data_IF_140735349086
#
_entry.id   IF_140735349086
#
_cell.length_a   1.000
_cell.length_b   1.000
_cell.length_c   1.000
_cell.angle_alpha   90.00
_cell.angle_beta   90.00
_cell.angle_gamma   90.00
#
_symmetry.space_group_name_H-M   'P 1'
#
loop_
_entity.id
_entity.type
_entity.pdbx_description
1 polymer ?
#
# COMPACT_ATOMS: atom_id res chain seq x y z
N UNK A 1 33.22 -31.87 20.87
CA UNK A 1 32.48 -32.35 20.30
C UNK A 1 31.38 -30.97 20.20
N UNK A 2 31.83 -29.75 20.84
CA UNK A 2 31.21 -28.96 20.53
C UNK A 2 31.12 -27.67 19.17
N UNK A 3 32.34 -27.97 18.30
CA UNK A 3 32.53 -27.36 17.51
C UNK A 3 31.44 -27.47 16.29
N UNK A 4 30.96 -28.54 15.88
CA UNK A 4 29.70 -28.60 14.91
C UNK A 4 28.72 -27.71 14.72
N UNK A 5 28.10 -27.28 16.19
CA UNK A 5 26.82 -26.50 16.20
C UNK A 5 27.42 -24.79 16.01
N UNK A 6 28.58 -24.46 16.31
CA UNK A 6 28.86 -22.95 16.01
C UNK A 6 29.20 -22.67 14.54
N UNK A 7 29.68 -23.52 13.66
CA UNK A 7 30.04 -23.49 12.48
C UNK A 7 28.73 -23.93 11.73
N UNK A 8 27.48 -24.56 11.81
CA UNK A 8 26.00 -24.48 11.78
C UNK A 8 25.65 -23.19 11.91
N UNK A 9 25.72 -22.33 12.90
CA UNK A 9 25.18 -21.34 13.10
C UNK A 9 25.53 -20.21 12.35
N UNK A 10 26.71 -19.85 11.75
CA UNK A 10 27.87 -19.45 10.81
C UNK A 10 27.06 -19.12 9.38
N UNK A 11 27.05 -20.86 9.17
CA UNK A 11 26.69 -20.91 7.92
C UNK A 11 25.17 -20.19 7.44
N UNK A 12 24.23 -21.03 8.79
CA UNK A 12 22.62 -19.85 8.66
C UNK A 12 22.76 -18.85 8.04
N UNK A 13 23.67 -17.62 9.50
CA UNK A 13 23.71 -16.38 9.06
C UNK A 13 24.12 -15.72 7.86
N UNK A 14 24.91 -16.68 7.59
CA UNK A 14 25.77 -15.76 6.08
C UNK A 14 24.54 -16.20 4.83
N UNK A 15 23.90 -17.39 4.86
CA UNK A 15 22.76 -17.96 3.88
C UNK A 15 21.81 -16.74 4.19
N UNK A 16 21.63 -16.51 5.36
CA UNK A 16 20.28 -15.49 5.60
C UNK A 16 20.54 -14.01 4.91
N UNK A 17 22.21 -13.80 5.00
CA UNK A 17 22.06 -12.76 4.68
C UNK A 17 22.53 -12.95 3.28
N UNK A 18 23.31 -13.41 2.40
CA UNK A 18 23.33 -13.72 1.00
C UNK A 18 21.40 -13.77 0.50
N UNK A 19 20.67 -13.86 1.19
CA UNK A 19 19.33 -14.29 0.97
C UNK A 19 18.12 -12.61 1.10
N UNK A 20 19.08 -12.10 1.88
CA UNK A 20 18.91 -10.52 2.33
C UNK A 20 19.05 -9.85 0.90
N UNK A 21 20.13 -9.97 0.48
CA UNK A 21 20.84 -9.71 -0.36
C UNK A 21 20.06 -9.24 -1.97
N UNK A 22 19.80 -10.44 -2.29
CA UNK A 22 19.08 -11.56 -3.32
C UNK A 22 17.99 -10.57 -3.79
N UNK A 23 17.24 -10.75 -2.09
CA UNK A 23 15.68 -10.09 -2.15
C UNK A 23 15.57 -8.60 -2.29
N UNK A 24 16.48 -8.22 -1.72
CA UNK A 24 16.53 -6.54 -2.07
C UNK A 24 17.09 -6.14 -3.42
N UNK A 25 18.00 -6.51 -4.05
CA UNK A 25 18.56 -6.62 -5.38
C UNK A 25 16.87 -6.88 -6.49
N UNK A 26 16.44 -8.22 -5.71
CA UNK A 26 14.98 -7.86 -7.08
C UNK A 26 13.77 -7.22 -6.36
N UNK A 27 13.53 -6.50 -5.56
CA UNK A 27 12.66 -5.96 -5.21
C UNK A 27 13.51 -4.00 -5.73
N UNK A 28 14.56 -3.81 -5.80
CA UNK A 28 14.93 -2.71 -6.59
C UNK A 28 14.51 -2.75 -7.52
N UNK A 29 14.75 -4.10 -8.51
CA UNK A 29 14.44 -4.03 -10.30
C UNK A 29 13.32 -3.88 -10.51
N UNK A 30 12.31 -5.24 -9.95
CA UNK A 30 11.25 -4.75 -9.69
C UNK A 30 10.27 -3.21 -9.35
N UNK A 31 10.65 -2.51 -8.41
CA UNK A 31 10.48 -1.31 -8.55
C UNK A 31 10.69 -0.17 -9.39
N UNK A 32 11.89 -0.61 -10.05
CA UNK A 32 12.01 0.46 -11.25
C UNK A 32 11.29 -0.68 -12.73
N UNK A 33 11.27 -1.45 -12.78
CA UNK A 33 10.22 -1.75 -13.81
C UNK A 33 8.82 -1.41 -13.39
N UNK A 34 8.26 -1.59 -12.60
CA UNK A 34 7.20 -0.62 -11.98
C UNK A 34 6.87 0.97 -12.73
N UNK A 35 7.77 1.29 -12.18
CA UNK A 35 8.04 3.02 -12.62
C UNK A 35 8.09 2.96 -14.23
N UNK A 36 8.60 1.88 -14.38
CA UNK A 36 8.66 2.04 -15.93
C UNK A 36 7.43 1.70 -16.63
N UNK A 37 6.50 0.87 -16.33
CA UNK A 37 5.31 0.58 -16.66
C UNK A 37 4.44 1.80 -16.52
N UNK A 38 4.19 2.38 -14.96
CA UNK A 38 3.13 3.48 -14.52
C UNK A 38 4.20 4.63 -15.08
N UNK A 39 5.05 4.66 -15.73
CA UNK A 39 5.61 6.39 -16.94
C UNK A 39 5.38 6.04 -18.23
N UNK A 40 5.45 4.88 -18.91
CA UNK A 40 5.35 4.49 -20.07
C UNK A 40 3.28 3.64 -20.49
N UNK A 41 2.64 3.24 -19.60
CA UNK A 41 1.26 2.74 -20.36
C UNK A 41 0.95 3.79 -20.72
N UNK A 42 0.35 3.22 -22.24
CA UNK A 42 -0.45 4.31 -22.96
C UNK A 42 -2.26 4.21 -22.31
N UNK A 43 -2.34 3.39 -21.18
CA UNK A 43 -3.81 2.87 -20.81
C UNK A 43 -3.77 3.29 -18.95
N UNK A 44 -4.52 2.75 -17.92
CA UNK A 44 -4.79 3.13 -17.16
C UNK A 44 -3.94 1.52 -16.38
N UNK A 45 -3.23 1.73 -15.30
CA UNK A 45 -2.55 0.76 -14.54
C UNK A 45 -3.14 0.83 -13.22
N UNK A 46 -3.38 -0.93 -13.08
CA UNK A 46 -4.07 -1.47 -11.60
C UNK A 46 -2.57 -2.23 -10.60
N UNK A 47 -2.25 -1.92 -9.40
CA UNK A 47 -1.14 -2.40 -8.73
C UNK A 47 -1.99 -2.76 -7.63
N UNK A 48 -1.29 -4.08 -7.28
CA UNK A 48 -1.72 -4.71 -5.96
C UNK A 48 -0.59 -4.72 -5.31
N UNK A 49 -0.93 -4.49 -4.17
CA UNK A 49 0.15 -4.72 -3.44
C UNK A 49 -0.67 -5.22 -1.72
N UNK A 50 0.90 -6.26 -1.44
CA UNK A 50 0.29 -7.34 -0.39
C UNK A 50 1.22 -6.24 0.84
N UNK A 51 0.19 -5.87 1.71
CA UNK A 51 0.44 -5.26 2.98
C UNK A 51 1.26 -6.47 3.95
N UNK A 52 1.67 -6.76 4.59
CA UNK A 52 2.64 -7.41 5.49
C UNK A 52 1.47 -7.96 6.97
N UNK A 53 0.80 -8.76 6.50
CA UNK A 53 -0.20 -8.79 8.31
C UNK A 53 0.62 -9.39 8.93
N UNK A 54 1.74 -8.91 9.37
CA UNK A 54 2.63 -9.27 10.82
C UNK A 54 2.30 -8.12 11.76
N UNK A 55 1.50 -7.98 12.42
CA UNK A 55 1.41 -7.57 14.11
C UNK A 55 0.54 -8.57 14.94
N UNK A 56 0.81 -9.77 14.59
CA UNK A 56 0.41 -10.53 16.14
C UNK A 56 1.85 -10.89 16.39
N UNK A 57 2.51 -11.01 17.52
CA UNK A 57 3.55 -11.09 18.60
C UNK A 57 2.45 -12.13 18.96
N UNK A 58 2.93 -13.37 18.37
CA UNK A 58 2.85 -15.20 19.15
C UNK A 58 3.34 -14.65 20.30
N UNK A 59 2.31 -14.65 21.46
CA UNK A 59 2.43 -15.29 22.61
C UNK A 59 1.34 -15.28 23.35
N UNK A 60 0.68 -16.48 24.26
CA UNK A 60 -0.38 -16.91 25.21
C UNK A 60 -1.65 -16.88 24.83
N UNK A 61 -2.67 -18.35 24.85
CA UNK A 61 -3.57 -18.58 25.36
C UNK A 61 -4.99 -18.32 24.88
N UNK A 62 -5.03 -19.92 24.29
CA UNK A 62 -6.13 -20.47 24.41
C UNK A 62 -7.68 -20.14 25.11
N UNK A 63 -8.58 -19.52 23.93
CA UNK A 63 -9.84 -19.09 24.67
C UNK A 63 -10.49 -18.67 23.14
N UNK A 64 -11.66 -19.19 22.82
CA UNK A 64 -12.61 -19.21 21.76
C UNK A 64 -13.05 -17.87 21.68
N UNK A 65 -12.76 -17.89 20.43
CA UNK A 65 -13.18 -16.41 20.07
C UNK A 65 -14.34 -16.89 18.63
N UNK A 66 -15.29 -16.92 19.04
CA UNK A 66 -16.89 -16.84 18.04
C UNK A 66 -16.66 -15.36 17.42
N UNK A 67 -15.82 -15.57 16.07
CA UNK A 67 -15.79 -14.00 15.27
C UNK A 67 -16.29 -14.96 13.94
N UNK A 68 -17.72 -14.89 14.25
CA UNK A 68 -18.68 -14.39 13.23
C UNK A 68 -18.20 -13.86 12.09
N UNK A 69 -18.73 -14.36 10.72
CA UNK A 69 -18.31 -14.05 9.52
C UNK A 69 -18.66 -12.36 9.16
N UNK A 70 -17.51 -11.87 9.58
CA UNK A 70 -17.30 -10.35 8.82
C UNK A 70 -16.22 -10.84 7.88
N UNK A 71 -17.31 -10.80 6.73
CA UNK A 71 -16.63 -10.64 5.27
C UNK A 71 -16.44 -9.42 5.33
N UNK A 72 -14.78 -9.31 5.53
CA UNK A 72 -14.11 -7.90 5.21
C UNK A 72 -14.55 -7.59 4.09
N UNK A 73 -15.53 -6.62 4.16
CA UNK A 73 -16.01 -5.74 3.10
C UNK A 73 -15.12 -5.64 1.98
N UNK A 74 -14.68 -5.50 1.07
CA UNK A 74 -13.65 -4.81 -0.14
C UNK A 74 -14.19 -3.81 0.43
N UNK A 75 -12.37 -2.38 0.18
CA UNK A 75 -12.97 -1.27 0.58
C UNK A 75 -12.17 -0.53 -0.33
N UNK A 76 -12.78 0.24 -1.53
CA UNK A 76 -12.06 0.95 -2.64
C UNK A 76 -12.34 1.87 -1.84
N UNK A 77 -10.65 2.78 -2.32
CA UNK A 77 -10.31 3.80 -1.67
C UNK A 77 -9.95 4.90 -3.00
N UNK A 78 -10.73 5.86 -3.34
CA UNK A 78 -10.29 6.66 -4.73
C UNK A 78 -9.91 8.35 -3.95
N UNK A 79 -8.10 8.41 -4.48
CA UNK A 79 -7.72 10.04 -4.59
C UNK A 79 -8.23 10.39 -5.41
N UNK A 80 -8.61 11.58 -5.36
CA UNK A 80 -9.08 12.77 -6.16
C UNK A 80 -7.95 13.97 -5.91
N UNK A 81 -6.85 14.09 -6.88
CA UNK A 81 -5.47 15.30 -6.68
C UNK A 81 -6.43 16.21 -7.62
N UNK A 82 -7.63 16.41 -8.30
CA UNK A 82 -7.68 17.40 -9.38
C UNK A 82 -6.59 17.51 -10.88
N UNK A 83 -6.33 16.01 -11.01
CA UNK A 83 -5.52 15.62 -12.42
C UNK A 83 -7.06 15.56 -13.59
N UNK A 84 -6.27 15.33 -14.88
CA UNK A 84 -7.11 14.47 -16.16
C UNK A 84 -7.83 13.57 -15.67
N UNK A 85 -6.76 12.46 -15.25
CA UNK A 85 -7.13 10.99 -15.34
C UNK A 85 -7.54 10.70 -13.74
N UNK A 86 -8.35 11.50 -12.74
CA UNK A 86 -8.54 11.56 -11.75
C UNK A 86 -10.40 11.26 -11.77
N UNK A 87 -10.74 11.42 -12.85
CA UNK A 87 -12.02 11.62 -13.35
C UNK A 87 -12.60 10.09 -13.37
N UNK A 88 -11.18 9.19 -14.52
CA UNK A 88 -11.32 8.62 -14.89
C UNK A 88 -11.52 6.99 -13.61
N UNK A 89 -10.56 7.31 -12.62
CA UNK A 89 -9.78 6.37 -11.14
C UNK A 89 -11.19 6.25 -11.10
N UNK A 90 -12.17 7.71 -10.36
CA UNK A 90 -13.08 7.72 -9.74
C UNK A 90 -14.25 7.13 -10.57
N UNK A 91 -14.97 6.90 -12.09
CA UNK A 91 -15.29 6.27 -12.22
C UNK A 91 -15.53 4.81 -12.61
N UNK A 92 -13.86 4.57 -12.37
CA UNK A 92 -13.35 2.88 -12.51
C UNK A 92 -14.01 2.53 -10.92
N UNK A 93 -13.64 3.26 -9.79
CA UNK A 93 -13.90 2.93 -8.26
C UNK A 93 -15.81 2.55 -8.76
N UNK A 94 -16.59 3.63 -8.77
CA UNK A 94 -17.86 3.64 -8.45
C UNK A 94 -18.28 2.59 -9.41
N UNK A 95 -18.07 2.06 -10.62
CA UNK A 95 -18.34 0.77 -11.27
C UNK A 95 -18.18 -0.23 -10.81
N UNK A 96 -17.09 -0.47 -9.89
CA UNK A 96 -16.57 -1.51 -8.84
C UNK A 96 -17.38 -1.50 -7.83
N UNK A 97 -17.78 -0.66 -7.20
CA UNK A 97 -18.83 -0.41 -5.68
C UNK A 97 -20.10 -0.60 -6.42
N UNK A 98 -20.79 -0.17 -7.65
CA UNK A 98 -22.29 -0.53 -8.44
C UNK A 98 -22.38 -2.28 -8.57
N UNK A 99 -21.75 -2.71 -9.12
CA UNK A 99 -21.54 -3.86 -9.53
C UNK A 99 -21.38 -5.11 -8.04
N UNK A 100 -20.68 -4.90 -7.17
CA UNK A 100 -20.81 -5.61 -5.79
C UNK A 100 -21.24 -4.75 -4.96
N UNK A 101 -22.33 -5.41 -4.52
CA UNK A 101 -22.83 -4.82 -3.21
C UNK A 101 -22.20 -4.89 -2.09
N UNK A 102 -21.23 -5.74 -1.62
CA UNK A 102 -20.20 -5.73 -0.10
C UNK A 102 -18.97 -4.70 -0.68
N UNK A 103 -18.59 -4.03 -1.38
CA UNK A 103 -17.72 -2.86 -1.94
C UNK A 103 -18.06 -2.05 -1.31
N UNK A 104 -17.16 -1.09 -0.31
CA UNK A 104 -17.48 0.08 0.04
C UNK A 104 -16.56 1.15 -0.60
N UNK A 105 -17.07 2.30 -1.10
CA UNK A 105 -16.31 3.10 -1.78
C UNK A 105 -16.11 4.06 -1.21
N UNK A 106 -14.90 4.90 -0.89
CA UNK A 106 -14.53 6.37 -0.03
C UNK A 106 -13.96 6.73 -1.25
N UNK A 107 -13.97 8.11 -1.59
CA UNK A 107 -13.61 9.29 -2.31
C UNK A 107 -13.31 10.35 -1.62
N UNK A 108 -11.34 10.41 -1.70
CA UNK A 108 -11.02 11.29 -0.70
C UNK A 108 -11.03 12.64 -1.65
N UNK A 109 -11.16 13.96 -2.30
CA UNK A 109 -10.41 14.75 -2.09
C UNK A 109 -9.68 15.53 -2.02
N UNK A 110 -8.45 16.10 -2.62
CA UNK A 110 -7.45 16.63 -1.86
C UNK A 110 -7.55 18.08 -2.88
N UNK A 111 -7.53 19.29 -1.76
CA UNK A 111 -7.78 20.59 -2.21
C UNK A 111 -6.53 21.42 -2.14
N UNK A 112 -5.81 21.70 -2.77
CA UNK A 112 -4.57 23.03 -2.55
C UNK A 112 -5.10 23.94 -2.10
N UNK A 113 -4.61 24.59 -1.04
CA UNK A 113 -5.32 25.90 -0.63
C UNK A 113 -4.09 26.70 -0.60
N UNK A 114 -4.47 27.49 -2.41
CA UNK A 114 -3.53 28.84 -2.31
C UNK A 114 -4.05 30.10 -1.48
N UNK A 115 -3.50 30.30 -0.38
CA UNK A 115 -3.53 31.38 0.02
C UNK A 115 -2.84 32.38 -0.61
N UNK A 116 -3.95 33.62 -1.11
CA UNK A 116 -3.56 34.41 -1.83
C UNK A 116 -3.46 35.75 -1.15
N UNK A 117 -2.01 35.44 -0.69
CA UNK A 117 -1.13 36.33 0.47
C UNK A 117 0.08 36.38 -0.16
N UNK A 118 0.65 37.57 -0.96
CA UNK A 118 1.40 37.84 -1.54
C UNK A 118 2.91 37.92 -0.38
N UNK A 119 3.61 36.97 -0.69
CA UNK A 119 5.35 36.78 -0.10
C UNK A 119 5.53 36.53 0.84
N UNK A 120 7.07 35.67 -0.22
CA UNK A 120 8.10 34.71 0.12
C UNK A 120 8.49 34.91 1.43
N UNK A 121 7.44 33.58 1.38
CA UNK A 121 8.30 32.64 2.98
C UNK A 121 7.96 30.96 3.14
N UNK A 122 8.79 29.85 2.41
CA UNK A 122 8.83 28.73 2.81
C UNK A 122 7.38 28.38 3.85
N UNK A 123 6.56 27.68 3.41
CA UNK A 123 5.55 26.79 4.30
C UNK A 123 5.13 26.16 3.25
N UNK A 124 5.10 24.63 4.00
CA UNK A 124 4.21 23.23 3.50
C UNK A 124 3.00 23.53 3.55
N UNK A 125 2.15 22.91 2.27
CA UNK A 125 1.01 22.68 1.99
C UNK A 125 0.22 21.69 3.05
N UNK A 126 -0.76 22.27 4.02
CA UNK A 126 -1.92 21.12 4.32
C UNK A 126 -2.61 20.86 3.73
N UNK A 127 -2.50 19.63 3.07
CA UNK A 127 -3.71 18.51 2.77
C UNK A 127 -4.95 18.36 3.66
N UNK A 128 -6.00 19.22 2.88
CA UNK A 128 -7.59 18.83 3.94
C UNK A 128 -7.92 17.70 2.40
N UNK A 129 -8.63 16.98 3.73
CA UNK A 129 -9.25 15.51 3.18
C UNK A 129 -10.81 15.76 3.35
N UNK A 130 -11.74 15.86 2.19
CA UNK A 130 -13.02 16.61 2.37
C UNK A 130 -13.44 14.67 1.92
N UNK A 131 -14.31 13.84 2.74
CA UNK A 131 -15.17 12.78 2.43
C UNK A 131 -16.08 12.92 2.30
N UNK A 132 -16.95 12.51 0.94
CA UNK A 132 -17.73 12.90 0.44
C UNK A 132 -18.51 11.27 0.50
N UNK A 133 -19.04 10.85 1.35
CA UNK A 133 -19.86 9.95 1.79
C UNK A 133 -21.53 9.20 1.20
#
# INVERSE_FOLDING_TARGET
MAGGAARRRLLRRQLTGARRIRRGAREHHCRELNRKVLELAPCTVGASFQLPTKISTSEETTAARNQDDQKMGTQITAVFLGGPDDRESVEFACRHAKNDGAIKLTVICLVLLTSSRCSRTTASPTLHASLIS
#
